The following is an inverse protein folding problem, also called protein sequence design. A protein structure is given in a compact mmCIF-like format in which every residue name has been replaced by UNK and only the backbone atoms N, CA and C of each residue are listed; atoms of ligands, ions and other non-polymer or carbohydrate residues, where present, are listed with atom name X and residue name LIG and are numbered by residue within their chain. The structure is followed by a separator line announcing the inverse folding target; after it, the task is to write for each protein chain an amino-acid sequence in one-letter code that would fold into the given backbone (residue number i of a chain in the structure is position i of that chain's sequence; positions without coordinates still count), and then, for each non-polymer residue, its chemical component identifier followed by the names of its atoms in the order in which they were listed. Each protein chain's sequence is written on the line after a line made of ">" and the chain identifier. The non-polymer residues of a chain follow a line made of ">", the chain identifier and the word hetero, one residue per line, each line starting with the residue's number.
data_IF_976674498220
#
_entry.id   IF_976674498220
#
_cell.length_a   1.000
_cell.length_b   1.000
_cell.length_c   1.000
_cell.angle_alpha   90.00
_cell.angle_beta   90.00
_cell.angle_gamma   90.00
#
_symmetry.space_group_name_H-M   'P 1'
#
loop_
_entity.id
_entity.type
_entity.pdbx_description
1 polymer ?
#
# COMPACT_ATOMS: atom_id res chain seq x y z
N UNK A 1 -6.40 -21.43 11.79
CA UNK A 1 -6.00 -20.17 11.72
C UNK A 1 -7.00 -19.37 11.22
N UNK A 2 -7.65 -18.62 11.98
CA UNK A 2 -8.96 -17.78 11.86
C UNK A 2 -7.73 -16.45 10.73
N UNK A 3 -8.54 -16.96 9.41
CA UNK A 3 -7.47 -15.64 8.21
C UNK A 3 -8.42 -14.99 8.05
N UNK A 4 -7.93 -12.95 8.20
CA UNK A 4 -8.78 -12.36 7.79
C UNK A 4 -9.96 -12.47 6.82
N UNK A 5 -10.81 -12.13 6.15
CA UNK A 5 -11.56 -12.06 5.20
C UNK A 5 -10.97 -11.56 4.00
N UNK A 6 -10.50 -12.01 2.72
CA UNK A 6 -10.06 -11.44 1.73
C UNK A 6 -11.14 -10.26 1.19
N UNK A 7 -10.46 -9.94 0.14
CA UNK A 7 -10.80 -9.12 -0.67
C UNK A 7 -10.67 -8.91 -2.11
N UNK A 8 -11.21 -8.78 -2.83
CA UNK A 8 -11.53 -9.11 -4.48
C UNK A 8 -10.59 -7.98 -5.16
N UNK A 9 -9.57 -8.40 -5.76
CA UNK A 9 -8.98 -6.89 -6.75
C UNK A 9 -8.88 -7.81 -7.93
N UNK A 10 -9.50 -7.52 -8.78
CA UNK A 10 -10.07 -7.77 -10.10
C UNK A 10 -10.34 -9.35 -10.58
N UNK A 11 -10.68 -10.03 -9.43
CA UNK A 11 -10.52 -11.61 -9.46
C UNK A 11 -9.48 -12.12 -8.51
N UNK A 12 -8.68 -11.45 -7.71
CA UNK A 12 -7.71 -11.96 -6.72
C UNK A 12 -7.93 -12.09 -5.58
N UNK A 13 -7.57 -12.88 -5.01
CA UNK A 13 -7.78 -12.26 -3.19
C UNK A 13 -6.76 -11.82 -3.02
N UNK A 14 -6.93 -10.63 -1.90
CA UNK A 14 -6.01 -10.25 -0.97
C UNK A 14 -6.27 -10.14 0.33
N UNK A 15 -5.21 -10.83 0.85
CA UNK A 15 -5.18 -11.77 2.36
C UNK A 15 -6.10 -12.81 2.52
N UNK A 16 -6.15 -13.26 3.56
CA UNK A 16 -7.32 -14.83 3.76
C UNK A 16 -6.27 -15.69 3.43
N UNK A 17 -5.14 -15.77 3.54
CA UNK A 17 -3.93 -17.06 3.65
C UNK A 17 -3.31 -17.22 2.37
N UNK A 18 -3.84 -16.38 1.14
CA UNK A 18 -3.41 -16.13 -0.24
C UNK A 18 -1.89 -15.85 -0.44
N UNK A 19 -1.16 -16.35 -1.29
CA UNK A 19 -0.17 -15.60 -1.38
C UNK A 19 0.30 -14.23 -1.63
N UNK A 20 1.38 -13.25 -0.89
CA UNK A 20 1.03 -12.27 -0.63
C UNK A 20 1.31 -10.97 -2.65
N UNK A 21 0.87 -10.27 -2.99
CA UNK A 21 0.97 -9.46 -3.40
C UNK A 21 2.31 -8.60 -3.75
N UNK A 22 2.53 -8.46 -4.96
CA UNK A 22 3.86 -7.46 -4.99
C UNK A 22 3.20 -6.38 -5.38
N UNK A 23 3.44 -5.33 -5.32
CA UNK A 23 3.49 -3.63 -5.25
C UNK A 23 4.38 -3.36 -5.49
N UNK A 24 4.42 -2.20 -7.01
CA UNK A 24 5.25 -1.60 -7.14
C UNK A 24 4.83 -0.13 -7.40
N UNK A 25 5.93 0.75 -6.74
CA UNK A 25 5.71 1.79 -7.22
C UNK A 25 6.09 2.76 -7.90
N UNK A 26 5.41 3.78 -8.54
CA UNK A 26 5.48 4.78 -9.60
C UNK A 26 5.06 6.10 -9.15
N UNK A 27 6.67 6.52 -9.54
CA UNK A 27 7.11 8.31 -8.89
C UNK A 27 7.35 8.98 -9.63
N UNK A 28 6.60 8.55 -11.38
CA UNK A 28 6.90 10.17 -11.87
C UNK A 28 6.23 11.34 -11.70
N UNK A 29 6.92 12.11 -11.91
CA UNK A 29 6.98 13.46 -11.91
C UNK A 29 5.76 14.83 -13.04
N UNK A 30 5.97 13.81 -14.34
CA UNK A 30 4.95 14.15 -14.73
C UNK A 30 4.07 13.07 -15.73
N UNK A 31 3.26 13.36 -16.48
CA UNK A 31 1.77 12.47 -17.30
C UNK A 31 3.02 11.48 -17.66
N UNK A 32 4.01 11.82 -18.73
CA UNK A 32 5.11 10.76 -19.79
C UNK A 32 6.09 10.27 -18.84
N UNK A 33 6.42 11.02 -17.79
CA UNK A 33 7.60 9.91 -16.59
C UNK A 33 6.58 9.22 -16.22
N UNK A 34 5.49 9.28 -15.71
CA UNK A 34 4.55 8.37 -14.98
C UNK A 34 4.39 7.15 -16.14
N UNK A 35 3.54 7.45 -17.25
CA UNK A 35 3.97 6.24 -18.26
C UNK A 35 5.22 5.58 -18.54
N UNK A 36 6.46 6.53 -18.73
CA UNK A 36 7.57 5.94 -19.30
C UNK A 36 7.95 4.72 -17.76
N UNK A 37 7.77 5.29 -17.21
CA UNK A 37 8.06 4.08 -15.50
C UNK A 37 6.67 3.17 -15.50
N UNK A 38 5.28 3.17 -16.04
CA UNK A 38 5.10 2.40 -16.08
C UNK A 38 4.92 0.95 -17.36
N UNK A 39 5.47 1.66 -18.39
CA UNK A 39 5.87 0.96 -19.74
C UNK A 39 7.26 0.09 -19.32
N UNK A 40 8.53 0.74 -18.37
CA UNK A 40 9.46 -0.45 -17.62
C UNK A 40 8.87 -1.37 -16.67
N UNK A 41 8.10 -1.16 -15.95
CA UNK A 41 7.41 -1.98 -14.87
C UNK A 41 6.58 -2.91 -15.57
N UNK A 42 5.64 -2.83 -16.27
CA UNK A 42 4.96 -3.42 -16.90
C UNK A 42 5.39 -5.33 -17.38
N UNK A 43 6.39 -5.15 -18.02
CA UNK A 43 6.99 -6.82 -18.12
C UNK A 43 7.80 -7.24 -16.94
N UNK A 44 7.86 -6.78 -15.85
CA UNK A 44 7.88 -7.46 -14.57
C UNK A 44 6.97 -7.75 -13.92
N UNK A 45 5.95 -7.78 -14.15
CA UNK A 45 4.58 -8.63 -14.03
C UNK A 45 4.01 -8.10 -12.26
N UNK A 46 3.97 -6.57 -11.78
CA UNK A 46 3.56 -6.71 -10.87
C UNK A 46 2.53 -6.93 -10.71
N UNK A 47 1.88 -7.06 -9.09
CA UNK A 47 0.86 -7.76 -8.49
C UNK A 47 0.02 -6.37 -8.70
N UNK A 48 0.20 -5.27 -8.30
CA UNK A 48 -0.80 -4.47 -8.17
C UNK A 48 0.27 -3.01 -8.18
N UNK A 49 0.18 -1.73 -8.61
CA UNK A 49 0.69 -0.44 -8.73
C UNK A 49 0.45 0.31 -7.96
N UNK A 50 1.36 1.18 -7.61
CA UNK A 50 0.89 2.30 -6.48
C UNK A 50 1.29 3.43 -7.34
N UNK A 51 0.70 4.22 -7.76
CA UNK A 51 1.22 5.34 -8.09
C UNK A 51 1.19 6.61 -6.69
N UNK A 52 2.32 7.12 -6.57
CA UNK A 52 2.68 7.89 -5.25
C UNK A 52 2.54 9.67 -6.10
N UNK A 53 1.27 9.59 -5.98
CA UNK A 53 1.08 11.34 -6.64
C UNK A 53 1.74 12.53 -5.68
N UNK A 54 1.89 12.06 -4.69
CA UNK A 54 2.98 13.37 -3.69
C UNK A 54 4.30 13.60 -4.48
N UNK A 55 4.92 12.73 -5.69
CA UNK A 55 5.79 13.16 -6.80
C UNK A 55 5.31 13.92 -7.90
N UNK A 56 3.87 13.81 -7.71
CA UNK A 56 3.24 14.46 -9.37
C UNK A 56 3.43 15.90 -9.38
N UNK A 57 3.98 16.22 -10.17
CA UNK A 57 3.63 18.32 -10.69
C UNK A 57 2.14 18.77 -10.45
N UNK A 58 1.66 18.20 -11.28
CA UNK A 58 0.03 18.57 -11.49
C UNK A 58 -0.81 17.92 -10.32
N UNK A 59 -0.45 17.65 -9.01
CA UNK A 59 -1.60 17.13 -8.35
C UNK A 59 -2.39 17.84 -7.92
N UNK A 60 -2.12 19.25 -8.27
CA UNK A 60 -2.92 20.75 -8.02
C UNK A 60 -3.95 20.52 -8.96
N UNK A 61 -4.06 20.02 -10.39
CA UNK A 61 -5.20 19.92 -11.23
C UNK A 61 -5.80 18.31 -11.33
N UNK A 62 -6.67 18.43 -10.34
CA UNK A 62 -7.72 17.15 -10.34
C UNK A 62 -8.15 16.77 -11.93
N UNK A 63 -8.56 17.82 -13.33
CA UNK A 63 -8.84 16.61 -14.37
C UNK A 63 -7.37 15.91 -14.75
N UNK A 64 -6.14 16.53 -14.38
CA UNK A 64 -5.00 16.29 -15.14
C UNK A 64 -4.71 15.07 -14.29
N UNK A 65 -4.66 14.89 -12.90
CA UNK A 65 -4.79 13.96 -12.45
C UNK A 65 -5.79 12.50 -12.72
N UNK A 66 -7.34 12.57 -13.29
CA UNK A 66 -8.30 11.29 -13.95
C UNK A 66 -7.75 11.14 -15.02
N UNK A 67 -7.12 12.18 -15.95
CA UNK A 67 -6.55 12.11 -17.53
C UNK A 67 -5.34 10.56 -17.05
N UNK A 68 -4.51 11.65 -15.96
CA UNK A 68 -2.98 10.19 -16.29
C UNK A 68 -3.38 9.10 -15.53
N UNK A 69 -4.33 9.09 -14.85
CA UNK A 69 -4.95 7.80 -14.13
C UNK A 69 -5.86 6.83 -14.84
N UNK A 70 -6.39 7.53 -15.63
CA UNK A 70 -7.15 6.75 -16.79
C UNK A 70 -6.47 6.37 -18.07
N UNK A 71 -5.34 7.09 -18.73
CA UNK A 71 -4.20 6.65 -19.42
C UNK A 71 -3.46 5.03 -18.70
N UNK A 72 -2.97 4.91 -17.33
CA UNK A 72 -2.57 4.54 -16.60
C UNK A 72 -3.52 2.99 -16.39
N UNK A 73 -4.70 3.06 -16.63
CA UNK A 73 -5.45 2.61 -15.84
C UNK A 73 -5.49 1.31 -17.52
N UNK A 74 -5.82 2.06 -18.49
CA UNK A 74 -5.49 1.65 -20.04
C UNK A 74 -4.02 0.41 -20.32
N UNK A 75 -3.19 1.11 -19.73
CA UNK A 75 -1.92 0.60 -20.09
C UNK A 75 -1.42 -0.31 -19.67
N UNK A 76 -2.32 -0.30 -17.61
CA UNK A 76 -2.10 -1.65 -17.33
C UNK A 76 -2.60 -2.87 -17.28
N UNK A 77 -3.82 -2.30 -17.97
CA UNK A 77 -4.79 -3.28 -18.54
C UNK A 77 -5.58 -4.52 -16.96
N UNK A 78 -5.18 -5.57 -16.84
CA UNK A 78 -6.18 -6.31 -15.46
C UNK A 78 -4.90 -6.05 -13.91
N UNK A 79 -3.80 -5.44 -14.27
CA UNK A 79 -2.71 -4.72 -13.23
C UNK A 79 -3.82 -3.72 -12.35
N UNK A 80 -4.01 -4.13 -11.09
CA UNK A 80 -4.79 -2.83 -10.47
C UNK A 80 -4.27 -1.48 -10.14
N UNK A 81 -4.38 -0.54 -9.54
CA UNK A 81 -3.90 0.86 -9.60
C UNK A 81 -4.33 1.38 -8.37
N UNK A 82 -3.76 1.71 -7.29
CA UNK A 82 -3.50 2.25 -6.05
C UNK A 82 -3.27 3.92 -5.76
N UNK A 83 -3.73 4.31 -5.73
CA UNK A 83 -3.85 6.04 -5.56
C UNK A 83 -3.26 6.28 -4.16
N UNK A 84 -1.71 6.82 -4.37
CA UNK A 84 -1.52 7.37 -2.90
C UNK A 84 -0.64 8.63 -3.07
N UNK A 85 -1.04 9.70 -1.85
CA UNK A 85 -0.61 10.62 -1.32
C UNK A 85 -0.37 10.58 0.02
N UNK A 86 1.37 10.88 -0.22
CA UNK A 86 1.67 10.42 1.22
C UNK A 86 2.14 11.74 1.52
N UNK A 87 2.17 11.66 2.98
CA UNK A 87 1.99 13.31 3.44
C UNK A 87 4.08 13.15 4.07
N UNK A 88 3.93 14.65 4.07
CA UNK A 88 5.68 14.67 4.67
C UNK A 88 6.24 14.17 6.10
N UNK A 89 4.96 14.05 6.75
CA UNK A 89 4.75 13.89 7.89
C UNK A 89 5.22 12.29 8.19
N UNK A 90 4.38 11.59 6.71
CA UNK A 90 4.70 10.08 6.97
C UNK A 90 5.60 9.50 5.62
N UNK A 91 6.93 10.25 5.62
CA UNK A 91 7.58 10.33 4.60
C UNK A 91 7.68 10.41 2.80
N UNK A 92 6.45 11.10 3.10
CA UNK A 92 6.11 11.90 1.38
C UNK A 92 6.55 13.43 0.99
N UNK A 93 6.57 13.61 -0.33
CA UNK A 93 6.75 14.99 -1.15
C UNK A 93 5.99 15.74 -0.10
N UNK A 94 6.54 17.40 -0.52
CA UNK A 94 5.68 18.48 -0.44
C UNK A 94 4.95 18.50 -1.10
N UNK A 95 3.60 18.91 -0.77
CA UNK A 95 2.50 19.01 -2.17
C UNK A 95 2.22 20.74 -2.03
N UNK A 96 1.98 21.18 -2.97
CA UNK A 96 1.00 22.34 -3.07
C UNK A 96 -0.10 22.66 -2.90
N UNK A 97 -0.86 21.94 -2.43
CA UNK A 97 -2.33 22.10 -2.20
C UNK A 97 -2.35 21.61 -1.07
N UNK A 98 -3.50 22.05 -0.30
CA UNK A 98 -4.18 21.96 1.16
C UNK A 98 -5.05 20.29 1.26
N UNK A 99 -5.14 20.00 2.57
CA UNK A 99 -5.60 18.61 3.06
C UNK A 99 -7.23 18.98 2.54
N UNK A 100 -7.94 19.49 1.99
CA UNK A 100 -9.25 19.48 1.64
C UNK A 100 -9.57 19.60 0.42
N UNK A 101 -7.99 20.12 -0.50
CA UNK A 101 -8.42 19.89 -2.06
C UNK A 101 -7.73 18.15 -2.22
N UNK A 102 -6.85 17.95 -1.50
CA UNK A 102 -6.62 16.10 -1.38
C UNK A 102 -7.66 15.49 -1.04
N UNK A 103 -8.80 15.52 -0.03
CA UNK A 103 -10.12 15.08 -0.36
C UNK A 103 -10.99 14.99 -1.21
N UNK A 104 -10.78 16.18 -1.95
CA UNK A 104 -11.35 16.62 -3.33
C UNK A 104 -10.83 15.86 -4.48
N UNK A 105 -9.84 16.11 -4.73
CA UNK A 105 -9.20 15.10 -5.54
C UNK A 105 -9.00 13.40 -5.42
N UNK A 106 -9.28 12.77 -4.42
CA UNK A 106 -9.35 11.31 -3.80
C UNK A 106 -10.97 11.13 -4.32
N UNK A 107 -11.63 12.04 -3.73
CA UNK A 107 -12.93 12.01 -4.08
C UNK A 107 -13.59 11.85 -5.49
N UNK A 108 -12.67 12.73 -6.57
CA UNK A 108 -13.49 12.76 -7.89
C UNK A 108 -12.19 11.53 -8.31
N UNK A 109 -11.14 11.19 -8.19
CA UNK A 109 -10.66 9.98 -8.73
C UNK A 109 -11.50 8.74 -8.33
N UNK A 110 -11.81 8.24 -7.17
CA UNK A 110 -13.19 7.59 -6.86
C UNK A 110 -14.63 7.32 -8.00
N UNK A 111 -15.21 8.66 -7.59
CA UNK A 111 -16.26 9.00 -8.74
C UNK A 111 -15.80 8.60 -10.52
N UNK A 112 -14.69 9.12 -10.89
CA UNK A 112 -14.35 8.77 -12.24
C UNK A 112 -14.36 7.11 -11.84
N UNK A 113 -13.96 6.65 -11.34
CA UNK A 113 -13.49 5.20 -11.39
C UNK A 113 -11.87 4.61 -11.95
N UNK A 114 -11.40 6.01 -12.05
CA UNK A 114 -9.99 5.70 -12.93
C UNK A 114 -8.78 4.77 -11.70
N UNK A 115 -8.97 4.89 -10.40
CA UNK A 115 -8.17 4.02 -9.55
C UNK A 115 -9.12 2.70 -8.99
N UNK A 116 -8.19 1.97 -8.48
CA UNK A 116 -9.45 0.50 -7.95
C UNK A 116 -9.05 0.41 -6.48
N UNK A 117 -7.92 1.22 -6.07
CA UNK A 117 -7.64 1.72 -4.45
C UNK A 117 -7.10 2.62 -4.59
N UNK A 118 -7.32 3.47 -2.69
CA UNK A 118 -6.76 4.15 -2.55
C UNK A 118 -6.03 4.14 -0.84
N UNK A 119 -5.46 4.95 -0.89
CA UNK A 119 -4.29 4.74 0.16
C UNK A 119 -4.63 6.28 1.01
N UNK A 120 -4.89 6.53 2.19
CA UNK A 120 -4.86 7.38 3.45
C UNK A 120 -5.15 7.46 4.51
N UNK A 121 -3.99 8.41 5.12
CA UNK A 121 -3.64 7.65 6.50
C UNK A 121 -4.15 8.23 7.67
N UNK A 122 -4.50 7.34 8.90
CA UNK A 122 -4.83 7.67 9.98
C UNK A 122 -4.81 8.62 10.52
N UNK A 123 -3.25 9.51 10.41
CA UNK A 123 -2.95 10.92 11.04
C UNK A 123 -4.08 11.84 10.61
N UNK A 124 -4.88 11.90 9.60
CA UNK A 124 -5.73 12.68 8.84
C UNK A 124 -7.00 12.85 9.89
N UNK A 125 -7.48 13.95 9.85
CA UNK A 125 -8.76 13.94 10.63
C UNK A 125 -9.85 12.59 10.42
N UNK A 126 -10.82 12.31 11.02
CA UNK A 126 -11.15 11.04 11.36
C UNK A 126 -12.97 11.11 10.41
N UNK A 127 -13.11 12.61 10.31
CA UNK A 127 -14.44 12.78 9.46
C UNK A 127 -13.93 12.89 8.12
N UNK A 128 -13.01 12.96 7.64
CA UNK A 128 -12.06 13.30 6.11
C UNK A 128 -11.88 11.53 5.95
N UNK A 129 -11.38 10.92 6.76
CA UNK A 129 -11.47 9.12 6.43
C UNK A 129 -12.58 8.67 6.26
N UNK A 130 -13.71 8.73 7.65
CA UNK A 130 -14.95 8.79 6.71
C UNK A 130 -15.82 9.06 5.67
N UNK A 131 -15.15 10.19 5.27
CA UNK A 131 -15.65 10.98 4.03
C UNK A 131 -15.40 9.76 2.92
N UNK A 132 -13.93 9.66 2.91
CA UNK A 132 -13.13 8.90 1.30
C UNK A 132 -13.64 7.57 1.46
N UNK A 133 -13.95 6.83 2.94
CA UNK A 133 -14.34 5.94 3.07
C UNK A 133 -15.75 5.57 2.53
N UNK A 134 -16.47 6.55 2.75
CA UNK A 134 -18.16 5.87 2.07
C UNK A 134 -18.46 6.45 0.45
N UNK A 135 -17.36 7.98 -0.04
CA UNK A 135 -17.43 7.85 -1.34
C UNK A 135 -16.48 6.19 -1.82
N UNK A 136 -15.14 6.07 -1.25
CA UNK A 136 -14.69 5.09 -2.08
C UNK A 136 -15.43 3.38 -2.14
N UNK A 137 -16.38 3.11 -1.34
CA UNK A 137 -17.25 2.39 -1.17
C UNK A 137 -18.66 2.55 -2.03
N UNK A 138 -19.01 3.10 -2.43
CA UNK A 138 -20.33 3.80 -3.22
C UNK A 138 -19.57 3.34 -4.48
N UNK A 139 -18.52 3.85 -5.04
CA UNK A 139 -17.94 3.60 -6.34
C UNK A 139 -17.00 2.71 -6.15
N UNK A 140 -17.05 1.36 -5.30
CA UNK A 140 -16.32 -0.10 -5.54
C UNK A 140 -14.51 0.52 -5.79
N UNK A 141 -14.56 1.34 -5.28
CA UNK A 141 -12.74 1.68 -4.54
C UNK A 141 -12.55 0.75 -3.27
N UNK A 142 -11.74 0.13 -3.42
CA UNK A 142 -11.39 -0.12 -1.44
C UNK A 142 -10.23 0.63 -1.24
N UNK A 143 -10.04 0.99 0.12
CA UNK A 143 -9.65 2.08 0.93
C UNK A 143 -8.60 1.03 1.84
N UNK A 144 -7.56 1.42 1.30
CA UNK A 144 -6.36 1.09 2.34
C UNK A 144 -6.21 2.59 3.48
N UNK A 145 -6.14 2.06 4.70
CA UNK A 145 -6.22 2.87 5.86
C UNK A 145 -4.33 2.66 6.92
N UNK A 146 -3.96 3.90 6.43
CA UNK A 146 -2.69 3.24 6.26
C UNK A 146 -1.22 4.34 7.97
N UNK A 147 -0.67 3.95 8.43
CA UNK A 147 0.34 4.76 9.31
C UNK A 147 1.95 3.85 9.20
N UNK A 148 2.29 5.13 9.11
CA UNK A 148 3.81 4.89 8.93
C UNK A 148 4.85 5.80 9.77
N UNK A 149 6.03 5.25 10.44
CA UNK A 149 6.68 5.99 11.32
C UNK A 149 8.40 5.80 10.66
N UNK A 150 8.52 6.74 10.02
CA UNK A 150 9.88 6.94 9.69
C UNK A 150 11.23 7.15 10.52
N UNK A 151 10.83 7.10 11.18
CA UNK A 151 12.16 7.48 12.60
C UNK A 151 12.44 6.24 13.88
N UNK A 152 11.37 5.30 14.31
CA UNK A 152 11.49 4.13 15.05
C UNK A 152 10.01 3.40 14.53
N UNK A 153 10.19 1.67 15.41
CA UNK A 153 9.34 1.40 15.73
C UNK A 153 8.64 1.17 17.16
N UNK A 154 7.21 1.41 17.09
CA UNK A 154 6.54 1.82 18.38
C UNK A 154 6.99 0.62 19.03
N UNK A 155 6.06 0.40 19.95
CA UNK A 155 6.17 -0.69 20.97
C UNK A 155 4.65 -1.35 20.15
N UNK A 156 4.68 -2.61 20.69
CA UNK A 156 3.52 -4.07 20.01
C UNK A 156 2.26 -3.19 20.27
N UNK A 157 1.46 -2.37 21.90
CA UNK A 157 0.62 -2.13 21.68
C UNK A 157 0.00 -1.11 20.97
N UNK A 158 0.64 -0.19 20.23
CA UNK A 158 0.72 1.14 19.30
C UNK A 158 0.41 0.42 18.40
N UNK A 159 1.23 -0.66 17.71
CA UNK A 159 0.93 -1.07 16.37
C UNK A 159 0.07 -1.77 15.91
N UNK A 160 -0.77 -3.03 17.77
CA UNK A 160 -2.03 -3.35 17.43
C UNK A 160 -3.08 -2.04 17.64
N UNK A 161 -3.16 -0.89 18.27
CA UNK A 161 -4.23 0.08 18.18
C UNK A 161 -4.03 0.32 16.85
N UNK A 162 -2.82 0.70 15.96
CA UNK A 162 -3.39 1.30 14.47
C UNK A 162 -3.93 0.00 13.80
N UNK A 163 -3.64 -1.27 13.65
CA UNK A 163 -4.37 -2.23 12.89
C UNK A 163 -5.84 -2.14 13.27
N UNK A 164 -6.30 -1.95 14.68
CA UNK A 164 -7.67 -2.12 15.20
C UNK A 164 -8.43 -0.88 15.01
N UNK A 165 -7.58 0.68 15.16
CA UNK A 165 -8.48 1.78 14.69
C UNK A 165 -8.61 1.97 13.15
N UNK A 166 -7.76 1.30 11.88
CA UNK A 166 -8.13 1.18 10.93
C UNK A 166 -8.79 0.21 10.18
N UNK A 167 -9.10 -0.93 11.36
CA UNK A 167 -10.26 -1.58 10.74
C UNK A 167 -11.62 -1.59 11.31
N UNK A 168 -11.61 -0.47 12.46
CA UNK A 168 -12.98 0.58 13.31
C UNK A 168 -13.25 1.49 12.50
N UNK A 169 -12.80 2.30 11.54
CA UNK A 169 -12.48 2.83 10.75
C UNK A 169 -13.16 2.45 9.05
N UNK A 170 -13.37 1.44 8.97
CA UNK A 170 -14.22 0.57 7.77
C UNK A 170 -13.00 0.03 6.72
N UNK A 171 -11.50 0.69 7.41
CA UNK A 171 -10.44 0.30 6.17
C UNK A 171 -10.62 -1.15 5.48
N UNK A 172 -10.59 -1.13 4.36
CA UNK A 172 -10.79 -3.02 3.28
C UNK A 172 -9.29 -3.32 3.46
N UNK A 173 -8.13 -2.60 3.97
CA UNK A 173 -7.19 -3.44 4.49
C UNK A 173 -6.35 -2.30 5.16
N UNK A 174 -6.04 -2.76 6.48
CA UNK A 174 -4.94 -2.01 7.04
C UNK A 174 -3.54 -2.06 6.87
N UNK A 175 -2.94 -0.62 7.05
CA UNK A 175 -1.83 -0.77 6.61
C UNK A 175 -0.70 0.07 7.85
N UNK A 176 0.55 -0.83 8.36
CA UNK A 176 1.44 -0.05 8.61
C UNK A 176 2.89 -0.28 8.28
N UNK A 177 3.97 0.52 8.37
CA UNK A 177 4.95 0.63 7.90
C UNK A 177 5.96 1.34 9.54
N UNK A 178 7.17 0.65 9.47
CA UNK A 178 7.98 1.37 10.84
C UNK A 178 9.16 1.06 10.44
N UNK A 179 10.09 2.01 10.61
CA UNK A 179 11.56 2.46 10.34
C UNK A 179 12.02 1.38 12.23
N UNK A 180 13.00 0.18 11.87
CA UNK A 180 13.81 -0.73 12.56
C UNK A 180 15.27 0.31 12.83
N UNK A 181 15.32 0.34 14.52
CA UNK A 181 16.87 0.40 14.69
C UNK A 181 17.56 -1.02 14.68
N UNK A 182 16.79 -1.75 15.19
CA UNK A 182 17.60 -3.25 15.19
C UNK A 182 16.52 -4.66 14.65
N UNK A 183 17.46 -5.70 14.95
CA UNK A 183 16.14 -6.81 14.33
C UNK A 183 15.22 -7.27 15.48
N UNK A 184 15.29 -6.69 17.15
CA UNK A 184 14.21 -7.21 18.03
C UNK A 184 12.54 -5.98 17.13
N UNK A 185 13.17 -4.79 16.37
CA UNK A 185 12.37 -4.50 16.14
C UNK A 185 11.32 -4.80 14.90
N UNK A 186 12.18 -5.39 14.04
CA UNK A 186 11.63 -6.13 12.93
C UNK A 186 10.38 -7.33 14.02
N UNK A 187 10.93 -8.21 14.63
CA UNK A 187 10.28 -9.48 15.82
C UNK A 187 8.77 -8.16 16.06
N UNK A 188 9.00 -7.40 16.74
CA UNK A 188 7.71 -6.39 17.36
C UNK A 188 6.37 -6.55 16.14
N UNK A 189 6.98 -5.79 14.66
CA UNK A 189 6.18 -5.90 13.76
C UNK A 189 6.03 -6.71 13.54
N UNK A 190 6.53 -7.63 13.40
CA UNK A 190 6.23 -9.63 12.87
C UNK A 190 4.79 -9.92 13.70
N UNK A 191 5.22 -9.57 15.24
CA UNK A 191 4.49 -10.73 16.58
C UNK A 191 2.95 -9.63 15.97
N UNK A 192 3.29 -8.32 16.30
CA UNK A 192 1.71 -7.52 15.85
C UNK A 192 0.68 -7.89 14.73
N UNK A 193 1.51 -8.31 13.33
CA UNK A 193 1.05 -8.46 12.68
C UNK A 193 0.45 -9.91 12.81
N UNK A 194 1.22 -10.56 13.14
CA UNK A 194 0.13 -11.87 12.95
C UNK A 194 -1.12 -12.15 14.03
N UNK A 195 -0.69 -11.55 15.48
CA UNK A 195 -1.58 -11.07 16.22
C UNK A 195 -3.18 -10.58 15.68
N UNK A 196 -2.57 -9.50 14.82
CA UNK A 196 -3.86 -8.94 14.05
C UNK A 196 -4.43 -9.83 13.18
N UNK A 197 -3.66 -10.53 12.25
CA UNK A 197 -4.02 -11.30 11.40
C UNK A 197 -4.96 -12.40 12.21
N UNK A 198 -4.76 -12.45 13.54
CA UNK A 198 -6.07 -13.74 13.48
C UNK A 198 -7.09 -13.48 14.52
N UNK A 199 -7.24 -11.72 14.78
CA UNK A 199 -8.23 -11.19 15.28
C UNK A 199 -9.30 -10.43 14.68
N UNK A 200 -8.10 -9.52 13.48
CA UNK A 200 -9.15 -8.72 12.60
C UNK A 200 -9.44 -9.48 11.43
N UNK A 201 -10.72 -9.08 11.03
CA UNK A 201 -11.61 -9.29 9.81
C UNK A 201 -11.25 -8.74 8.30
N UNK A 202 -10.26 -7.92 8.13
CA UNK A 202 -9.62 -7.02 7.35
C UNK A 202 -8.46 -8.13 7.01
N UNK A 203 -7.87 -7.44 6.19
CA UNK A 203 -6.36 -7.68 5.83
C UNK A 203 -5.16 -7.16 6.00
N UNK A 204 -4.29 -7.27 6.01
CA UNK A 204 -3.08 -6.42 6.70
C UNK A 204 -1.65 -6.16 5.43
N UNK A 205 -1.43 -5.02 5.59
CA UNK A 205 -0.18 -5.18 4.94
C UNK A 205 0.79 -4.48 6.21
N UNK A 206 1.87 -5.09 6.35
CA UNK A 206 3.18 -4.43 7.24
C UNK A 206 4.54 -4.42 6.83
N UNK A 207 5.10 -4.02 7.31
CA UNK A 207 6.28 -3.88 7.12
C UNK A 207 7.48 -3.14 7.95
N UNK A 208 8.47 -3.50 8.05
CA UNK A 208 10.06 -2.99 8.42
C UNK A 208 10.35 -2.29 7.36
N UNK A 209 11.15 -0.83 7.61
CA UNK A 209 11.75 -0.07 6.36
C UNK A 209 13.21 -0.45 6.24
N UNK A 210 14.12 0.29 5.70
CA UNK A 210 15.47 -0.15 5.94
C UNK A 210 15.71 -1.57 5.48
N UNK A 211 17.43 -1.37 5.55
CA UNK A 211 18.06 -3.05 5.51
C UNK A 211 17.88 -3.88 6.04
N UNK A 212 17.90 -3.43 7.31
CA UNK A 212 17.50 -4.80 8.70
C UNK A 212 16.02 -5.15 8.49
N UNK A 213 15.10 -4.10 7.82
CA UNK A 213 13.58 -4.31 7.31
C UNK A 213 13.59 -5.13 6.31
N UNK A 214 14.47 -5.39 5.41
CA UNK A 214 14.14 -6.36 4.28
C UNK A 214 13.64 -7.52 4.62
N UNK A 215 13.88 -7.96 6.02
CA UNK A 215 13.09 -9.85 6.15
C UNK A 215 11.68 -9.85 6.14
N UNK A 216 11.17 -8.47 7.18
CA UNK A 216 9.87 -8.21 6.64
C UNK A 216 9.07 -8.06 5.62
N UNK A 217 9.84 -7.80 4.75
CA UNK A 217 9.18 -7.57 2.96
C UNK A 217 9.29 -9.01 2.74
N UNK A 218 10.14 -10.42 2.99
CA UNK A 218 10.47 -11.57 2.78
C UNK A 218 9.43 -12.73 3.63
N UNK A 219 9.39 -11.96 5.01
CA UNK A 219 8.79 -13.28 5.68
C UNK A 219 7.20 -12.58 6.02
N UNK A 220 6.71 -11.52 5.44
CA UNK A 220 5.85 -10.79 6.30
C UNK A 220 4.59 -11.90 6.43
N UNK A 221 4.55 -12.16 5.07
CA UNK A 221 3.07 -12.92 4.37
C UNK A 221 2.93 -13.92 5.26
N UNK A 222 4.09 -14.42 5.69
CA UNK A 222 3.80 -15.94 6.56
C UNK A 222 3.40 -15.54 7.98
N UNK A 223 3.28 -14.25 8.44
CA UNK A 223 2.93 -13.88 10.09
C UNK A 223 1.54 -12.55 9.32
N UNK A 224 0.81 -12.90 8.37
CA UNK A 224 0.13 -12.65 7.99
C UNK A 224 -0.28 -10.97 6.65
N UNK A 225 0.88 -10.40 6.42
CA UNK A 225 0.67 -9.26 5.23
C UNK A 225 0.39 -9.69 4.64
N UNK A 226 -0.32 -9.05 3.81
CA UNK A 226 -1.48 -9.77 2.41
C UNK A 226 -0.74 -9.28 1.50
N UNK A 227 0.54 -8.29 1.56
CA UNK A 227 1.14 -8.00 0.32
C UNK A 227 2.47 -7.52 1.03
N UNK A 228 3.82 -7.04 -0.44
CA UNK A 228 5.05 -6.57 -0.15
C UNK A 228 4.95 -5.39 -1.10
N UNK A 229 6.19 -4.95 -0.77
CA UNK A 229 6.48 -3.48 -1.83
C UNK A 229 7.88 -3.78 -2.72
N UNK A 230 8.02 -3.71 -3.83
CA UNK A 230 9.24 -3.99 -4.70
C UNK A 230 9.52 -2.99 -5.49
N UNK A 231 10.87 -2.57 -5.60
CA UNK A 231 11.48 -1.41 -6.82
C UNK A 231 11.13 -2.30 -8.12
N UNK A 232 10.51 -1.78 -8.95
CA UNK A 232 10.37 -1.73 -10.22
C UNK A 232 11.53 -0.91 -11.17
N UNK A 233 11.34 0.31 -11.22
CA UNK A 233 11.91 1.53 -11.56
C UNK A 233 13.09 2.25 -10.40
N UNK A 234 12.20 2.46 -10.05
CA UNK A 234 12.37 3.82 -8.42
C UNK A 234 11.92 3.74 -7.24
N UNK A 235 12.83 3.40 -6.35
CA UNK A 235 12.54 3.15 -5.12
C UNK A 235 11.31 3.98 -4.17
N UNK A 236 10.36 3.92 -3.72
CA UNK A 236 9.29 4.84 -2.91
C UNK A 236 9.64 4.98 -1.34
N UNK A 237 10.66 3.80 -0.34
CA UNK A 237 10.91 3.82 0.64
C UNK A 237 12.43 3.47 0.81
N UNK A 238 12.66 3.37 1.43
CA UNK A 238 14.48 2.48 2.21
C UNK A 238 13.71 0.93 2.21
N UNK A 239 14.83 0.29 1.76
CA UNK A 239 15.24 -1.40 1.75
C UNK A 239 13.83 -2.01 0.71
N UNK A 240 13.46 -1.50 -0.06
CA UNK A 240 12.91 -2.14 -0.91
C UNK A 240 14.31 -2.83 -1.96
N UNK A 241 13.55 -4.11 -2.25
CA UNK A 241 14.08 -5.06 -3.38
C UNK A 241 13.83 -4.85 -4.76
N UNK A 242 14.71 -5.60 -5.44
CA UNK A 242 14.17 -5.70 -6.82
C UNK A 242 12.83 -6.61 -6.90
N UNK A 243 12.13 -6.52 -7.45
CA UNK A 243 10.61 -7.16 -8.07
C UNK A 243 11.83 -8.43 -7.95
N UNK A 244 11.92 -8.82 -9.01
CA UNK A 244 12.29 -10.01 -9.83
C UNK A 244 13.45 -10.69 -8.80
N UNK A 245 14.24 -10.30 -7.64
CA UNK A 245 14.65 -11.10 -6.76
C UNK A 245 14.11 -10.79 -5.52
N UNK A 246 13.00 -10.56 -5.49
CA UNK A 246 11.75 -10.50 -4.51
C UNK A 246 11.26 -11.51 -4.81
N UNK A 247 10.38 -11.59 -6.03
CA UNK A 247 9.75 -13.08 -6.33
C UNK A 247 10.34 -14.12 -6.37
N UNK A 248 11.71 -14.44 -6.56
CA UNK A 248 12.72 -15.61 -6.43
C UNK A 248 12.74 -16.14 -5.14
N UNK A 249 12.98 -14.98 -4.27
CA UNK A 249 12.78 -15.76 -2.79
C UNK A 249 11.32 -16.06 -2.22
N UNK A 250 10.58 -14.91 -2.72
CA UNK A 250 9.36 -15.51 -2.07
C UNK A 250 9.12 -16.64 -2.97
N UNK A 251 8.63 -17.00 -3.74
CA UNK A 251 8.43 -18.49 -4.35
C UNK A 251 9.60 -19.93 -3.86
N UNK A 252 10.97 -18.95 -3.17
CA UNK A 252 11.68 -20.35 -2.80
C UNK A 252 10.88 -20.23 -1.37
N UNK A 253 10.84 -19.21 -0.85
CA UNK A 253 10.09 -19.29 0.92
C UNK A 253 8.33 -19.94 0.80
N UNK A 254 7.96 -19.99 -0.14
CA UNK A 254 6.85 -20.41 -0.41
C UNK A 254 6.98 -22.04 -0.14
N UNK A 255 7.57 -22.98 -1.06
CA UNK A 255 7.67 -23.82 -1.33
C UNK A 255 8.51 -24.44 -0.01
N UNK A 256 9.09 -23.91 0.71
CA UNK A 256 9.79 -24.56 2.06
C UNK A 256 8.71 -24.53 3.01
N UNK A 257 7.99 -23.36 3.37
CA UNK A 257 6.77 -23.17 3.79
C UNK A 257 5.48 -23.90 3.81
N UNK A 258 5.18 -24.34 2.49
CA UNK A 258 3.94 -25.18 1.87
C UNK A 258 4.36 -26.63 1.94
N UNK A 259 5.35 -27.11 1.95
CA UNK A 259 6.36 -28.11 1.68
C UNK A 259 6.24 -29.10 0.08
N UNK A 260 6.37 -27.84 -0.54
CA UNK A 260 6.51 -28.59 -1.94
C UNK A 260 5.32 -27.90 -3.08
#
# INVERSE_FOLDING_TARGET
>A
MNHPKPIELHGRPVGGGAFPLIITPLVGRTPADVMDELAAILPKKPDLLEWRIDFFEAIGDTAKVIETARAMKTAAGAIPILLTRRSTSEGGQPIPISEPSVVAMYTAACKARCVDLIDYELSNATEDLKRLRAVSAENGVAMIMSYHNFQFTPEAAVLDGKFIEAAHLGADIAKVAVMPKDPQDVLVLLAATYKASQTLGVPLISMSMGGVGSLSRIMGWVYGSAATFAVGKSSSAPGQIAIEDLRAVLATVRRAVTGG
#
